data_IF_047047393144
#
_entry.id   IF_047047393144
#
_cell.length_a   1.000
_cell.length_b   1.000
_cell.length_c   1.000
_cell.angle_alpha   90.00
_cell.angle_beta   90.00
_cell.angle_gamma   90.00
#
_symmetry.space_group_name_H-M   'P 1'
#
loop_
_entity.id
_entity.type
_entity.pdbx_description
1 polymer ?
#
# COMPACT_ATOMS: atom_id res chain seq x y z
N UNK A 1 30.42 26.50 18.77
CA UNK A 1 29.32 26.57 18.70
C UNK A 1 28.68 25.73 17.46
N UNK A 2 28.23 24.71 17.38
CA UNK A 2 28.53 23.53 17.05
C UNK A 2 27.36 23.75 15.79
N UNK A 3 27.79 23.64 14.84
CA UNK A 3 26.56 23.10 13.49
C UNK A 3 25.88 21.85 13.92
N UNK A 4 25.12 21.48 14.55
CA UNK A 4 24.65 20.27 13.97
C UNK A 4 23.85 20.32 13.06
N UNK A 5 24.65 19.45 12.06
CA UNK A 5 24.32 19.15 11.17
C UNK A 5 23.23 17.84 11.02
N UNK A 6 21.92 18.68 10.78
CA UNK A 6 20.75 17.58 10.99
C UNK A 6 20.27 17.87 9.15
N UNK A 7 20.96 16.41 9.02
CA UNK A 7 20.62 16.49 7.52
C UNK A 7 20.09 14.65 8.49
N UNK A 8 18.85 14.69 9.00
CA UNK A 8 17.99 13.68 8.75
C UNK A 8 17.13 13.27 7.83
N UNK A 9 17.80 12.50 6.49
CA UNK A 9 17.17 11.66 5.72
C UNK A 9 15.90 11.73 5.70
N UNK A 10 15.06 12.86 5.27
CA UNK A 10 13.83 12.32 5.18
C UNK A 10 12.98 11.02 5.20
N UNK A 11 12.28 10.38 5.86
CA UNK A 11 11.87 9.00 5.27
C UNK A 11 11.20 8.98 4.28
N UNK A 12 11.32 9.42 3.46
CA UNK A 12 10.54 9.38 2.03
C UNK A 12 11.50 9.60 0.77
N UNK A 13 12.57 9.84 1.23
CA UNK A 13 13.96 10.24 -0.01
C UNK A 13 14.93 9.19 -0.71
N UNK A 14 13.95 8.04 -0.28
CA UNK A 14 14.80 7.13 -0.51
C UNK A 14 14.60 6.38 -1.90
N UNK A 15 15.22 6.17 -2.96
CA UNK A 15 14.50 5.73 -3.96
C UNK A 15 14.01 4.02 -4.12
N UNK A 16 13.77 3.28 -3.08
CA UNK A 16 13.10 2.20 -3.03
C UNK A 16 11.94 2.92 -2.34
N UNK A 17 11.45 3.68 -1.66
CA UNK A 17 10.49 4.19 -1.14
C UNK A 17 9.38 4.60 -2.36
N UNK A 18 9.84 5.36 -3.33
CA UNK A 18 9.21 5.91 -4.10
C UNK A 18 8.66 4.64 -5.64
N UNK A 19 9.63 3.72 -5.48
CA UNK A 19 9.21 2.55 -6.25
C UNK A 19 8.49 1.97 -6.05
N UNK A 20 7.84 1.86 -4.62
CA UNK A 20 6.91 0.88 -3.41
C UNK A 20 5.89 1.74 -3.83
N UNK A 21 5.78 3.09 -3.58
CA UNK A 21 4.81 3.48 -3.46
C UNK A 21 4.26 3.77 -5.08
N UNK A 22 4.76 3.61 -5.91
CA UNK A 22 4.51 3.55 -7.37
C UNK A 22 4.18 2.04 -7.67
N UNK A 23 4.11 0.89 -7.10
CA UNK A 23 3.48 -0.30 -7.00
C UNK A 23 2.31 -0.30 -6.65
N UNK A 24 2.27 0.07 -5.40
CA UNK A 24 0.75 0.77 -4.40
C UNK A 24 -0.22 1.18 -5.39
N UNK A 25 0.63 2.46 -5.96
CA UNK A 25 -0.35 3.26 -7.00
C UNK A 25 -1.18 2.14 -7.92
N UNK A 26 -0.22 1.14 -8.28
CA UNK A 26 -0.62 0.50 -9.48
C UNK A 26 -1.01 -1.17 -9.36
N UNK A 27 -1.18 -1.01 -7.49
CA UNK A 27 -1.95 -2.04 -6.91
C UNK A 27 -1.17 -3.35 -7.17
N UNK A 28 0.08 -3.28 -7.37
CA UNK A 28 0.67 -4.20 -7.52
C UNK A 28 1.95 -4.80 -6.17
N UNK A 29 1.27 -3.83 -5.08
CA UNK A 29 1.82 -3.68 -4.03
C UNK A 29 0.56 -3.38 -2.84
N UNK A 30 0.36 -4.33 -1.80
CA UNK A 30 -0.66 -3.63 -0.75
C UNK A 30 0.06 -3.01 0.19
N UNK A 31 -0.43 -2.13 1.11
CA UNK A 31 -0.25 -1.46 2.31
C UNK A 31 -0.18 -1.76 3.23
N UNK A 32 1.32 -2.34 3.89
CA UNK A 32 1.36 -2.75 5.02
C UNK A 32 1.40 -1.25 6.11
N UNK A 33 1.45 -1.85 7.65
CA UNK A 33 1.22 -0.99 8.95
C UNK A 33 2.50 0.12 8.32
N UNK A 34 3.82 -0.63 8.66
CA UNK A 34 4.82 0.15 8.36
C UNK A 34 4.60 1.34 7.43
N UNK A 35 4.01 0.93 5.96
CA UNK A 35 3.89 1.96 4.80
C UNK A 35 3.18 2.87 5.15
N UNK A 36 1.43 2.43 5.92
CA UNK A 36 0.76 3.61 6.42
C UNK A 36 1.55 4.70 7.31
N UNK A 37 2.83 4.48 8.12
CA UNK A 37 3.48 5.29 8.85
C UNK A 37 3.99 6.04 8.22
N UNK A 38 5.36 5.57 6.99
CA UNK A 38 5.99 6.34 5.84
C UNK A 38 4.96 7.37 4.96
N UNK A 39 3.88 7.07 4.86
CA UNK A 39 2.92 7.42 3.81
C UNK A 39 2.00 8.61 4.51
N UNK A 40 1.79 8.18 6.19
CA UNK A 40 1.48 9.63 6.81
C UNK A 40 2.36 10.28 6.96
N UNK A 41 3.81 10.29 7.26
CA UNK A 41 4.95 11.23 7.12
C UNK A 41 5.25 11.55 5.67
N UNK A 42 4.77 10.91 5.11
CA UNK A 42 5.62 11.68 4.02
C UNK A 42 4.08 12.54 3.18
N UNK A 43 2.80 12.52 3.17
CA UNK A 43 1.78 12.91 2.48
C UNK A 43 1.50 13.73 3.65
N UNK A 44 1.51 13.60 5.05
CA UNK A 44 0.69 14.46 6.02
C UNK A 44 -0.77 13.85 6.29
N UNK A 45 -0.90 12.47 5.63
CA UNK A 45 -2.07 12.14 6.56
C UNK A 45 -2.43 11.57 7.54
N UNK A 46 -3.24 11.21 8.00
CA UNK A 46 -3.69 10.61 9.52
C UNK A 46 -3.10 9.13 9.42
N UNK A 47 -2.75 8.47 10.76
CA UNK A 47 -1.98 7.29 10.97
C UNK A 47 -3.21 6.51 11.18
N UNK A 48 -3.30 5.54 10.33
CA UNK A 48 -4.15 4.30 9.64
C UNK A 48 -5.05 4.64 8.27
N UNK A 49 -5.02 5.96 7.48
CA UNK A 49 -5.61 6.06 6.52
C UNK A 49 -5.84 5.45 5.49
N UNK A 50 -4.32 4.97 5.14
CA UNK A 50 -4.15 4.21 3.84
C UNK A 50 -4.68 2.46 4.30
N UNK A 51 -4.11 2.30 5.40
CA UNK A 51 -4.28 1.11 6.21
C UNK A 51 -6.15 0.73 5.85
N UNK A 52 -6.79 1.40 6.49
CA UNK A 52 -7.81 1.57 6.05
C UNK A 52 -8.53 1.66 4.52
N UNK A 53 -8.06 2.20 3.49
CA UNK A 53 -8.10 2.33 2.11
C UNK A 53 -7.93 0.78 1.67
N UNK A 54 -6.69 0.25 2.30
CA UNK A 54 -6.44 -1.23 1.71
C UNK A 54 -7.60 -2.19 2.00
N UNK A 55 -7.85 -1.94 3.58
CA UNK A 55 -9.06 -3.08 3.75
C UNK A 55 -10.11 -3.20 3.26
N UNK A 56 -10.45 -1.63 2.51
CA UNK A 56 -11.64 -1.21 2.03
C UNK A 56 -11.70 -2.28 0.56
N UNK A 57 -10.24 -2.04 -0.11
CA UNK A 57 -10.17 -1.80 -1.87
C UNK A 57 -9.97 -3.96 -1.73
N UNK A 58 -9.93 -4.52 -0.13
CA UNK A 58 -9.35 -5.82 -0.18
C UNK A 58 -10.68 -6.99 -0.19
N UNK A 59 -11.66 -6.04 0.42
CA UNK A 59 -12.83 -6.42 0.31
C UNK A 59 -13.87 -6.31 -0.80
N UNK A 60 -13.74 -5.28 -1.31
CA UNK A 60 -14.11 -5.38 -2.67
C UNK A 60 -13.80 -6.26 -3.11
N UNK A 61 -12.12 -6.58 -3.88
CA UNK A 61 -11.97 -7.63 -4.60
C UNK A 61 -11.96 -8.53 -4.12
N UNK A 62 -12.72 -9.01 -2.93
CA UNK A 62 -13.09 -10.86 -2.58
C UNK A 62 -13.66 -10.59 -2.89
N UNK A 63 -14.94 -9.45 -2.80
CA UNK A 63 -16.66 -9.26 -3.20
C UNK A 63 -16.55 -9.87 -4.34
N UNK A 64 -15.51 -9.40 -5.28
CA UNK A 64 -15.79 -9.40 -7.09
C UNK A 64 -15.56 -10.79 -7.39
N UNK A 65 -14.56 -11.43 -6.57
CA UNK A 65 -13.92 -12.83 -7.00
C UNK A 65 -15.49 -13.69 -6.87
N UNK A 66 -16.03 -13.66 -5.36
CA UNK A 66 -16.64 -14.54 -5.00
C UNK A 66 -18.10 -14.65 -5.55
N UNK A 67 -18.51 -13.25 -6.45
CA UNK A 67 -19.11 -13.23 -7.67
C UNK A 67 -19.04 -13.85 -9.21
N UNK A 68 -17.34 -14.33 -9.12
CA UNK A 68 -17.26 -14.73 -10.37
C UNK A 68 -17.60 -16.41 -10.03
N UNK A 69 -18.43 -16.99 -10.95
CA UNK A 69 -18.69 -17.86 -11.18
C UNK A 69 -17.73 -18.79 -11.54
N UNK A 70 -17.40 -20.17 -10.25
CA UNK A 70 -16.30 -21.26 -10.76
C UNK A 70 -16.26 -21.70 -12.18
N UNK A 71 -15.08 -22.07 -12.29
CA UNK A 71 -15.08 -22.30 -13.41
C UNK A 71 -15.33 -23.43 -13.77
N UNK A 72 -16.99 -23.90 -14.20
CA UNK A 72 -16.86 -24.77 -14.89
C UNK A 72 -16.37 -25.55 -15.28
N UNK A 73 -16.00 -26.69 -14.78
CA UNK A 73 -14.72 -27.88 -14.97
C UNK A 73 -15.89 -28.88 -15.69
N UNK A 74 -15.71 -28.42 -17.24
CA UNK A 74 -16.19 -30.04 -17.85
C UNK A 74 -15.62 -30.94 -17.78
N UNK A 75 -16.72 -32.27 -16.55
CA UNK A 75 -16.62 -33.23 -16.56
C UNK A 75 -16.54 -34.50 -18.07
N UNK A 76 -15.34 -34.28 -18.36
CA UNK A 76 -15.37 -35.06 -19.83
C UNK A 76 -16.08 -36.17 -19.48
N UNK A 77 -17.70 -36.67 -20.44
CA UNK A 77 -17.61 -38.08 -20.14
C UNK A 77 -17.15 -38.95 -21.09
#
# INVERSE_FOLDING_TARGET
MDREDSSGSRPGSSPTFQHQVSRILHGHAAVTADMDLRLHEALGTSAGYWLRLQAQRDLWTAGVRAKEPAPVARIAA
#
